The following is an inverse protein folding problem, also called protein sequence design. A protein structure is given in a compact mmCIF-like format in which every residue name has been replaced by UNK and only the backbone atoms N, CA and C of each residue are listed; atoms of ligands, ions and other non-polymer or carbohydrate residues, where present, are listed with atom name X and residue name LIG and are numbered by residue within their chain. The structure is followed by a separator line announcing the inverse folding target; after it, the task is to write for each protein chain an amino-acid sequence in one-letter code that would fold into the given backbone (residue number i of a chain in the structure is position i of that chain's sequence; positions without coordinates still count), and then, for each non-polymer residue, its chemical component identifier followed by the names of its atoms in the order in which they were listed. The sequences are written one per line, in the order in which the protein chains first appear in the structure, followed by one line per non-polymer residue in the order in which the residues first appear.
data_IF_098316866197
#
_entry.id   IF_098316866197
#
_cell.length_a   1.000
_cell.length_b   1.000
_cell.length_c   1.000
_cell.angle_alpha   90.00
_cell.angle_beta   90.00
_cell.angle_gamma   90.00
#
_symmetry.space_group_name_H-M   'P 1'
#
loop_
_entity.id
_entity.type
_entity.pdbx_description
1 polymer ?
#
# COMPACT_ATOMS: atom_id res chain seq x y z
N UNK A 1 6.94 -9.37 -17.82
CA UNK A 1 7.16 -8.82 -16.43
C UNK A 1 6.28 -8.41 -15.49
N UNK A 2 6.52 -9.38 -13.77
CA UNK A 2 5.52 -9.89 -13.16
C UNK A 2 4.35 -8.50 -12.80
N UNK A 3 5.04 -7.39 -13.03
CA UNK A 3 4.83 -6.13 -12.29
C UNK A 3 3.39 -5.54 -13.06
N UNK A 4 3.55 -6.20 -14.57
CA UNK A 4 2.29 -5.99 -15.69
C UNK A 4 0.78 -6.63 -15.09
N UNK A 5 1.04 -7.35 -13.79
CA UNK A 5 -0.13 -7.97 -13.40
C UNK A 5 -0.80 -7.46 -12.31
N UNK A 6 -0.03 -5.83 -11.92
CA UNK A 6 -0.40 -5.24 -10.91
C UNK A 6 -1.24 -4.17 -11.34
N UNK A 7 -2.58 -3.60 -10.65
CA UNK A 7 -3.31 -2.73 -10.81
C UNK A 7 -2.13 -1.48 -10.93
N UNK A 8 -2.91 -0.23 -12.06
CA UNK A 8 -2.05 0.78 -12.02
C UNK A 8 -2.19 1.87 -11.05
N UNK A 9 -3.48 1.56 -10.23
CA UNK A 9 -3.92 2.21 -9.03
C UNK A 9 -2.75 2.58 -8.16
N UNK A 10 -2.39 1.04 -7.88
CA UNK A 10 -0.95 0.95 -6.60
C UNK A 10 -0.06 1.50 -7.27
N UNK A 11 0.66 1.75 -8.41
CA UNK A 11 1.46 2.33 -8.30
C UNK A 11 1.55 3.87 -8.85
N UNK A 12 0.58 4.09 -8.79
CA UNK A 12 -0.02 5.64 -9.21
C UNK A 12 0.03 6.27 -7.43
N UNK A 13 -0.34 5.29 -6.26
CA UNK A 13 -0.45 5.78 -5.33
C UNK A 13 1.07 6.41 -4.85
N UNK A 14 1.43 4.93 -4.87
CA UNK A 14 3.04 4.87 -4.30
C UNK A 14 4.15 6.35 -5.01
N UNK A 15 3.37 6.33 -6.40
CA UNK A 15 4.56 7.73 -6.94
C UNK A 15 3.66 8.94 -6.33
N UNK A 16 2.40 9.13 -5.84
CA UNK A 16 1.92 10.06 -5.21
C UNK A 16 2.62 10.27 -3.86
N UNK A 17 3.19 9.30 -3.34
CA UNK A 17 4.60 9.25 -2.44
C UNK A 17 5.65 9.67 -2.04
N UNK A 18 5.57 9.83 -3.63
CA UNK A 18 7.15 9.80 -3.59
C UNK A 18 8.38 8.67 -3.95
N UNK A 19 7.60 7.59 -4.27
CA UNK A 19 8.43 6.30 -3.99
C UNK A 19 8.35 5.99 -5.85
N UNK A 20 9.71 5.43 -6.17
CA UNK A 20 9.45 5.21 -7.61
C UNK A 20 10.51 3.78 -7.65
N UNK A 21 10.04 3.40 -8.75
CA UNK A 21 10.51 2.29 -9.03
C UNK A 21 11.87 1.61 -9.04
N UNK A 22 12.98 2.83 -8.95
CA UNK A 22 14.19 2.38 -8.39
C UNK A 22 13.99 2.23 -7.23
N UNK A 23 14.06 2.10 -6.52
CA UNK A 23 13.36 1.38 -4.95
C UNK A 23 13.22 0.21 -4.83
N UNK A 24 13.57 -1.11 -4.49
CA UNK A 24 13.19 -2.07 -4.02
C UNK A 24 12.32 -2.42 -3.04
N UNK A 25 12.26 -1.48 -2.31
CA UNK A 25 10.66 -1.14 -1.33
C UNK A 25 9.67 -1.40 -2.32
N UNK A 26 9.93 0.19 -3.33
CA UNK A 26 8.39 -0.25 -4.11
C UNK A 26 7.68 -1.32 -4.75
N UNK A 27 8.28 -2.06 -4.97
CA UNK A 27 7.80 -3.20 -5.52
C UNK A 27 7.12 -4.21 -4.68
N UNK A 28 8.40 -3.87 -3.55
CA UNK A 28 7.33 -5.03 -2.21
C UNK A 28 6.22 -4.49 -1.60
N UNK A 29 6.64 -3.22 -1.70
CA UNK A 29 4.82 -2.35 -1.25
C UNK A 29 3.90 -3.03 -2.65
N UNK A 30 3.89 -2.58 -3.31
CA UNK A 30 3.36 -2.89 -4.35
C UNK A 30 2.61 -4.13 -4.56
N UNK A 31 3.44 -5.25 -4.41
CA UNK A 31 3.32 -6.67 -4.38
C UNK A 31 2.00 -6.86 -2.94
N UNK A 32 2.40 -6.05 -1.60
CA UNK A 32 1.92 -6.43 -0.16
C UNK A 32 0.52 -5.44 -0.51
N UNK A 33 0.49 -4.24 -0.72
CA UNK A 33 -1.26 -3.81 -0.95
C UNK A 33 -1.56 -4.40 -1.82
N UNK A 34 -1.38 -5.55 -3.36
CA UNK A 34 -2.14 -5.98 -4.36
C UNK A 34 -2.80 -7.31 -2.94
N UNK A 35 -2.10 -7.93 -2.41
CA UNK A 35 -2.35 -9.13 -1.70
C UNK A 35 -3.54 -8.83 -0.81
N UNK A 36 -3.07 -7.71 0.30
CA UNK A 36 -3.85 -7.16 1.19
C UNK A 36 -5.22 -6.57 0.72
N UNK A 37 -4.95 -5.98 -0.54
CA UNK A 37 -6.45 -5.42 -0.77
C UNK A 37 -7.35 -6.60 -1.30
N UNK A 38 -6.84 -8.19 -1.69
CA UNK A 38 -7.56 -9.20 -1.77
C UNK A 38 -7.64 -10.00 -0.26
N UNK A 39 -7.13 -9.82 0.57
CA UNK A 39 -7.54 -10.69 1.69
C UNK A 39 -6.82 -9.24 3.15
N UNK A 40 -8.02 -8.53 3.27
CA UNK A 40 -7.33 -7.20 3.95
C UNK A 40 -7.31 -8.06 5.50
N UNK A 41 -7.07 -9.37 5.94
CA UNK A 41 -6.91 -10.07 7.46
C UNK A 41 -5.79 -9.88 7.10
N UNK A 42 -4.79 -10.01 6.15
CA UNK A 42 -3.26 -10.12 6.12
C UNK A 42 -1.99 -8.76 6.78
N UNK A 43 -3.41 -7.67 6.81
CA UNK A 43 -2.60 -6.78 7.69
C UNK A 43 -2.40 -6.89 9.05
N UNK A 44 -3.32 -7.81 9.59
CA UNK A 44 -3.20 -7.75 11.27
C UNK A 44 -1.87 -8.99 11.20
N UNK A 45 -1.23 -9.44 10.65
CA UNK A 45 -0.44 -10.25 11.01
C UNK A 45 1.18 -10.19 9.98
N UNK A 46 1.17 -8.78 9.28
CA UNK A 46 2.45 -8.18 8.37
C UNK A 46 3.22 -9.47 8.36
N UNK A 47 3.78 -9.39 9.29
CA UNK A 47 5.22 -10.02 10.05
C UNK A 47 5.32 -11.65 9.36
N UNK A 48 4.30 -12.28 9.76
CA UNK A 48 3.82 -13.55 9.90
C UNK A 48 2.73 -14.33 8.39
N UNK A 49 2.04 -13.27 8.11
CA UNK A 49 1.43 -13.83 6.75
C UNK A 49 2.16 -13.38 5.73
N UNK A 50 2.08 -11.92 5.19
CA UNK A 50 2.32 -10.73 4.45
C UNK A 50 3.81 -10.83 3.73
N UNK A 51 4.74 -10.42 5.09
CA UNK A 51 6.20 -10.30 4.39
C UNK A 51 6.71 -11.60 3.49
N UNK A 52 6.05 -13.11 4.60
CA UNK A 52 6.38 -14.20 3.53
C UNK A 52 5.80 -14.29 2.14
N UNK A 53 4.55 -14.48 2.13
CA UNK A 53 4.18 -13.98 0.73
C UNK A 53 4.46 -13.10 -0.39
N UNK A 54 5.22 -12.23 0.45
CA UNK A 54 6.27 -11.53 -0.60
C UNK A 54 7.30 -11.75 -1.25
N UNK A 55 8.03 -12.27 -0.13
CA UNK A 55 8.91 -12.71 -0.31
C UNK A 55 9.46 -13.75 -1.40
N UNK A 56 8.50 -14.78 -1.18
CA UNK A 56 8.48 -16.26 -2.28
C UNK A 56 8.19 -15.17 -3.30
N UNK A 57 7.17 -14.53 -3.84
CA UNK A 57 6.81 -13.52 -4.91
C UNK A 57 8.54 -13.58 -5.67
N UNK A 58 9.34 -12.42 -5.16
CA UNK A 58 9.92 -11.85 -5.78
C UNK A 58 11.60 -13.42 -4.97
N UNK A 59 11.51 -14.29 -4.25
CA UNK A 59 12.36 -15.16 -4.34
C UNK A 59 13.45 -14.05 -3.22
N UNK A 60 13.34 -13.88 -2.49
CA UNK A 60 13.75 -12.92 -1.27
C UNK A 60 13.54 -13.81 0.26
N UNK A 61 13.73 -12.95 1.17
CA UNK A 61 13.28 -13.85 2.47
C UNK A 61 12.51 -12.73 3.15
N UNK A 62 11.62 -12.61 4.34
CA UNK A 62 10.73 -12.35 4.84
C UNK A 62 11.59 -10.69 5.57
N UNK A 63 12.31 -11.45 5.98
CA UNK A 63 13.77 -10.14 6.97
C UNK A 63 13.63 -8.98 5.60
N UNK A 64 14.30 -9.39 4.60
CA UNK A 64 14.70 -8.64 3.45
C UNK A 64 13.50 -7.38 3.25
N UNK A 65 12.04 -8.27 3.29
CA UNK A 65 10.84 -7.20 2.40
C UNK A 65 10.35 -6.56 3.59
N UNK A 66 10.55 -7.23 5.16
CA UNK A 66 9.78 -6.23 6.13
C UNK A 66 11.32 -4.76 6.31
N UNK A 67 12.29 -5.11 6.17
CA UNK A 67 13.50 -4.15 6.37
C UNK A 67 13.19 -2.63 5.08
N UNK A 68 13.08 -3.42 3.64
CA UNK A 68 12.81 -2.63 2.47
C UNK A 68 11.94 -2.00 2.62
N UNK A 69 10.71 -2.17 3.23
CA UNK A 69 9.22 -1.49 3.01
C UNK A 69 9.40 -0.68 4.21
N UNK A 70 10.13 -1.18 5.32
CA UNK A 70 10.24 -0.28 6.49
C UNK A 70 11.11 0.77 6.33
N UNK A 71 12.50 1.08 5.17
CA UNK A 71 13.07 1.59 4.84
C UNK A 71 12.59 3.06 3.95
N UNK A 72 11.89 2.15 3.44
CA UNK A 72 10.62 2.81 2.21
C UNK A 72 10.16 4.05 3.37
N UNK A 73 8.87 3.12 4.12
CA UNK A 73 8.24 4.27 4.86
C UNK A 73 8.54 5.48 5.46
N UNK A 74 10.27 5.11 6.05
CA UNK A 74 10.76 6.38 6.50
C UNK A 74 11.40 6.77 5.69
N UNK A 75 11.52 6.44 4.08
CA UNK A 75 11.75 7.88 3.69
C UNK A 75 11.17 8.48 2.78
N UNK A 76 9.37 8.52 3.04
CA UNK A 76 8.07 9.06 2.94
C UNK A 76 8.44 10.02 3.91
N UNK A 77 8.30 9.06 5.45
CA UNK A 77 7.94 9.87 6.64
C UNK A 77 9.14 11.45 6.52
N UNK A 78 10.37 11.01 5.92
CA UNK A 78 11.11 12.04 5.96
C UNK A 78 11.30 12.89 5.09
N UNK A 79 11.19 12.52 3.86
CA UNK A 79 11.20 13.37 2.41
C UNK A 79 9.67 14.39 2.32
N UNK A 80 8.84 13.43 2.17
CA UNK A 80 7.46 13.66 1.62
C UNK A 80 6.54 13.49 3.06
N UNK A 81 6.47 13.88 4.41
CA UNK A 81 5.56 13.88 5.16
C UNK A 81 4.36 14.42 4.57
N UNK A 82 3.74 15.68 4.57
CA UNK A 82 2.86 16.01 3.93
C UNK A 82 1.86 15.50 3.09
N UNK A 83 2.21 14.39 2.10
CA UNK A 83 1.77 13.78 1.62
C UNK A 83 1.25 12.49 2.08
N UNK A 84 2.01 11.59 2.70
CA UNK A 84 1.64 10.55 3.65
C UNK A 84 0.32 11.15 4.59
N UNK A 85 0.66 12.23 5.72
CA UNK A 85 -0.50 12.60 5.92
C UNK A 85 -1.69 12.93 5.48
N UNK A 86 -1.75 13.69 4.02
CA UNK A 86 -2.54 13.44 3.00
C UNK A 86 -3.13 12.49 2.95
N UNK A 87 -2.27 11.60 2.85
CA UNK A 87 -2.94 9.76 2.08
C UNK A 87 -3.75 9.26 3.71
N UNK A 88 -3.38 9.50 5.00
CA UNK A 88 -4.05 9.31 6.12
C UNK A 88 -5.00 10.09 6.61
N UNK A 89 -5.14 11.42 6.12
CA UNK A 89 -6.91 12.12 6.11
C UNK A 89 -6.37 12.76 7.53
N UNK A 90 -5.07 12.47 8.63
CA UNK A 90 -5.31 12.35 9.96
C UNK A 90 -3.80 13.20 10.33
N UNK A 91 -3.37 13.98 11.61
CA UNK A 91 -2.32 14.09 11.33
C UNK A 91 -1.30 13.01 12.21
N UNK A 92 -0.47 12.67 11.63
CA UNK A 92 0.63 11.73 12.49
C UNK A 92 1.09 12.14 12.87
N UNK A 93 1.70 11.95 14.51
CA UNK A 93 2.54 12.47 15.46
C UNK A 93 3.64 11.55 15.01
N UNK A 94 4.05 10.34 14.52
CA UNK A 94 4.81 9.82 14.01
C UNK A 94 5.16 9.04 13.39
N UNK A 95 6.26 8.59 12.84
CA UNK A 95 6.65 7.78 11.38
C UNK A 95 5.80 5.93 12.07
N UNK A 96 4.79 5.75 10.63
CA UNK A 96 3.61 4.82 10.94
C UNK A 96 4.40 3.46 10.62
N UNK A 97 4.03 2.38 11.44
CA UNK A 97 4.79 1.11 11.37
C UNK A 97 4.34 0.63 10.05
N UNK A 98 5.19 -0.28 9.24
CA UNK A 98 4.69 -1.27 7.76
C UNK A 98 3.15 -1.61 8.08
N UNK A 99 2.58 -1.71 8.89
CA UNK A 99 1.61 -2.43 9.28
C UNK A 99 -0.34 -1.46 8.61
N UNK A 100 0.74 -0.49 9.65
CA UNK A 100 -0.20 1.10 9.41
C UNK A 100 0.15 1.78 7.60
N UNK A 101 1.12 1.58 7.77
CA UNK A 101 1.43 2.24 6.22
C UNK A 101 1.08 1.31 5.20
N UNK A 102 0.76 0.30 5.44
CA UNK A 102 0.29 -0.60 4.16
C UNK A 102 -1.06 -0.56 4.68
N UNK A 103 -1.79 -0.23 5.59
CA UNK A 103 -3.27 -0.11 6.16
C UNK A 103 -3.69 1.10 5.24
N UNK A 104 -2.65 2.36 5.29
CA UNK A 104 -3.49 3.53 4.96
C UNK A 104 -3.72 3.46 3.50
N UNK A 105 -2.77 3.02 2.35
CA UNK A 105 -2.61 2.56 0.93
C UNK A 105 -3.64 1.92 0.56
N UNK A 106 -3.91 0.55 1.34
CA UNK A 106 -5.08 -0.71 1.08
C UNK A 106 -6.50 0.54 1.64
N UNK A 107 -6.65 1.59 2.59
CA UNK A 107 -7.74 2.47 2.72
C UNK A 107 -8.07 3.29 1.36
N UNK A 108 -7.00 4.12 1.01
CA UNK A 108 -6.77 4.85 -0.02
C UNK A 108 -7.61 4.17 -1.05
N UNK A 109 -7.07 3.09 -1.35
CA UNK A 109 -7.27 2.32 -2.91
C UNK A 109 -8.65 1.66 -2.42
N UNK A 110 -8.80 0.75 -1.77
CA UNK A 110 -10.44 0.46 -1.46
C UNK A 110 -11.59 1.70 -1.37
N UNK A 111 -11.38 2.65 -1.24
CA UNK A 111 -12.02 3.75 -1.56
C UNK A 111 -12.30 4.97 -2.36
N UNK A 112 -11.19 4.17 -3.14
CA UNK A 112 -11.14 5.29 -4.73
C UNK A 112 -12.64 4.60 -5.49
N UNK A 113 -13.18 5.85 -5.84
CA UNK A 113 -14.60 6.25 -6.74
C UNK A 113 -14.51 5.77 -7.87
N UNK A 114 -13.22 5.33 -8.85
CA UNK A 114 -13.18 4.81 -9.91
C UNK A 114 -13.81 3.44 -10.24
N UNK A 115 -13.88 2.84 -9.39
CA UNK A 115 -14.40 1.83 -9.25
C UNK A 115 -15.60 1.53 -10.35
N UNK A 116 -15.80 2.24 -10.28
CA UNK A 116 -16.61 2.21 -10.53
C UNK A 116 -17.71 2.51 -10.63
N UNK A 117 -17.56 2.89 -10.77
CA UNK A 117 -18.10 2.69 -10.67
C UNK A 117 -18.99 2.66 -10.25
N UNK A 118 -19.04 3.41 -10.54
CA UNK A 118 -19.34 3.50 -10.14
C UNK A 118 -20.38 3.61 -9.54
N UNK A 119 -20.21 3.47 -9.90
CA UNK A 119 -21.32 3.32 -9.03
C UNK A 119 -21.81 3.44 -8.94
N UNK A 120 -21.65 3.80 -8.58
CA UNK A 120 -22.31 3.59 -8.29
C UNK A 120 -23.00 3.80 -8.25
N UNK A 121 -22.70 4.15 -7.87
CA UNK A 121 -23.12 3.87 -7.20
C UNK A 121 -24.02 4.32 -6.84
N UNK A 122 -23.87 4.41 -7.03
CA UNK A 122 -24.11 4.24 -6.26
C UNK A 122 -24.50 4.03 -5.79
N UNK A 123 -24.77 4.48 -5.33
CA UNK A 123 -24.90 3.75 -4.81
C UNK A 123 -25.16 4.02 -4.29
N UNK A 124 -25.32 4.09 -4.34
CA UNK A 124 -24.77 3.91 -3.91
C UNK A 124 -25.32 4.40 -2.93
N UNK A 125 -25.29 4.56 -3.01
CA UNK A 125 -24.91 4.40 -2.47
C UNK A 125 -24.94 5.05 -1.91
N UNK A 126 -25.34 5.13 -2.47
CA UNK A 126 -25.41 5.18 -1.76
C UNK A 126 -25.79 4.98 -1.44
N UNK A 127 -25.28 4.88 -0.99
CA UNK A 127 -25.20 5.32 -1.05
C UNK A 127 -25.32 5.18 -0.37
N UNK A 128 -25.30 5.32 -0.22
CA UNK A 128 -24.91 4.22 -0.27
C UNK A 128 -24.53 4.41 -0.08
N UNK A 129 -24.58 4.40 0.35
CA UNK A 129 -24.09 4.11 0.19
C UNK A 129 -24.32 4.00 -0.09
#
# INVERSE_FOLDING_TARGET
MMLDNLPVEIYDALYQLGLTANYTGFFHIAYAVHLAVQSPQRLRLVTKWLDPDVAAYYNTTPAAVERNIRLSVARVWSETPDLLMKLSHTPLSEKPSNAKFLALLVSQLSHAPSQEGTAAVAGRSCLSG
#
